data_IF_688150615414
#
_entry.id   IF_688150615414
#
_cell.length_a   1.000
_cell.length_b   1.000
_cell.length_c   1.000
_cell.angle_alpha   90.00
_cell.angle_beta   90.00
_cell.angle_gamma   90.00
#
_symmetry.space_group_name_H-M   'P 1'
#
loop_
_entity.id
_entity.type
_entity.pdbx_description
1 polymer ?
#
# COMPACT_ATOMS: atom_id res chain seq x y z
N UNK A 1 -9.30 -7.94 -23.87
CA UNK A 1 -9.54 -7.47 -24.17
C UNK A 1 -9.02 -6.74 -23.17
N UNK A 2 -8.62 -6.96 -22.40
CA UNK A 2 -8.76 -6.31 -21.81
C UNK A 2 -7.23 -6.22 -21.29
N UNK A 3 -7.24 -4.96 -21.52
CA UNK A 3 -6.49 -4.12 -20.66
C UNK A 3 -5.98 -3.92 -19.46
N UNK A 4 -6.32 -5.25 -18.49
CA UNK A 4 -6.46 -5.08 -17.26
C UNK A 4 -4.99 -5.08 -16.62
N UNK A 5 -4.28 -5.22 -17.12
CA UNK A 5 -2.54 -4.85 -16.58
C UNK A 5 -2.41 -3.89 -16.09
N UNK A 6 -2.65 -3.23 -17.63
CA UNK A 6 -2.01 -1.66 -17.60
C UNK A 6 -3.52 -0.88 -17.34
N UNK A 7 -4.33 -1.30 -16.49
CA UNK A 7 -5.48 -0.37 -15.63
C UNK A 7 -5.37 -0.61 -14.34
N UNK A 8 -4.23 -2.01 -14.04
CA UNK A 8 -4.02 -2.43 -12.85
C UNK A 8 -3.34 -1.04 -12.02
N UNK A 9 -2.15 -0.73 -12.43
CA UNK A 9 -1.57 0.49 -11.79
C UNK A 9 -2.45 1.72 -11.79
N UNK A 10 -3.00 2.21 -12.77
CA UNK A 10 -4.25 3.53 -12.82
C UNK A 10 -5.10 3.27 -11.51
N UNK A 11 -5.37 2.28 -11.48
CA UNK A 11 -6.43 2.16 -10.44
C UNK A 11 -6.07 1.90 -9.09
N UNK A 12 -5.09 1.43 -9.08
CA UNK A 12 -4.17 1.53 -7.75
C UNK A 12 -3.68 2.31 -7.49
N UNK A 13 -3.03 3.34 -8.11
CA UNK A 13 -2.39 4.76 -8.28
C UNK A 13 -3.46 5.77 -7.25
N UNK A 14 -4.85 5.55 -7.94
CA UNK A 14 -5.84 6.37 -7.38
C UNK A 14 -6.53 5.95 -6.43
N UNK A 15 -6.40 4.58 -5.86
CA UNK A 15 -6.99 4.40 -4.86
C UNK A 15 -6.29 4.58 -3.59
N UNK A 16 -4.86 4.25 -3.68
CA UNK A 16 -3.97 4.56 -2.63
C UNK A 16 -3.97 5.97 -2.93
N UNK A 17 -3.95 7.10 -3.54
CA UNK A 17 -3.94 8.44 -3.28
C UNK A 17 -5.41 8.91 -2.49
N UNK A 18 -6.48 8.17 -2.99
CA UNK A 18 -7.36 8.14 -2.43
C UNK A 18 -8.32 7.95 -1.16
N UNK A 19 -7.65 6.62 -0.99
CA UNK A 19 -8.67 6.01 -0.32
C UNK A 19 -7.53 5.67 1.02
N UNK A 20 -6.69 5.54 0.57
CA UNK A 20 -5.30 5.00 1.78
C UNK A 20 -4.62 6.37 2.58
N UNK A 21 -4.43 7.30 1.48
CA UNK A 21 -4.07 8.37 2.02
C UNK A 21 -4.52 9.89 2.04
N UNK A 22 -5.76 9.81 1.31
CA UNK A 22 -6.48 10.47 1.55
C UNK A 22 -6.02 11.96 0.54
N UNK A 23 -5.04 12.14 -0.12
CA UNK A 23 -4.50 12.88 -1.06
C UNK A 23 -5.14 13.81 -2.17
N UNK A 24 -5.29 14.56 -2.61
CA UNK A 24 -5.71 15.35 -3.95
C UNK A 24 -4.14 15.15 -4.84
N UNK A 25 -4.53 14.75 -5.98
CA UNK A 25 -3.71 14.87 -7.52
C UNK A 25 -2.41 15.92 -7.05
N UNK A 26 -3.14 17.29 -6.41
CA UNK A 26 -2.25 18.51 -6.46
C UNK A 26 -0.51 18.30 -5.12
N UNK A 27 -1.49 17.59 -3.66
CA UNK A 27 -1.06 17.12 -3.10
C UNK A 27 0.09 15.95 -3.43
N UNK A 28 -0.40 14.49 -4.11
CA UNK A 28 0.50 13.76 -4.81
C UNK A 28 1.91 14.36 -5.47
N UNK A 29 1.27 15.02 -5.76
CA UNK A 29 2.34 15.74 -7.65
C UNK A 29 3.37 16.24 -6.22
N UNK A 30 2.68 17.17 -5.70
CA UNK A 30 4.06 17.72 -4.88
C UNK A 30 5.12 17.01 -4.47
N UNK A 31 4.39 15.91 -2.93
CA UNK A 31 5.19 14.83 -2.55
C UNK A 31 5.90 14.20 -3.41
N UNK A 32 5.95 13.74 -4.63
CA UNK A 32 6.00 12.64 -5.35
C UNK A 32 7.13 13.59 -6.03
N UNK A 33 7.05 14.77 -6.13
CA UNK A 33 7.97 15.58 -7.32
C UNK A 33 7.68 15.30 -9.08
N UNK A 34 6.16 15.40 -8.85
CA UNK A 34 5.85 15.26 -10.31
C UNK A 34 4.87 15.94 -10.51
N UNK A 35 4.97 16.52 -11.91
CA UNK A 35 3.44 17.90 -12.45
C UNK A 35 2.38 16.81 -11.87
N UNK A 36 1.37 18.00 -11.82
CA UNK A 36 0.15 16.97 -11.82
C UNK A 36 -0.98 16.28 -12.83
N UNK A 37 -0.42 17.38 -14.12
CA UNK A 37 -0.33 16.33 -15.25
C UNK A 37 -0.18 14.86 -15.19
N UNK A 38 1.06 14.60 -14.88
CA UNK A 38 1.65 13.19 -14.96
C UNK A 38 1.20 12.18 -14.30
N UNK A 39 0.13 13.04 -12.88
CA UNK A 39 -1.09 12.28 -11.92
C UNK A 39 -1.80 11.81 -12.59
N UNK A 40 -2.73 12.77 -13.28
CA UNK A 40 -3.64 12.03 -14.07
C UNK A 40 -3.81 11.66 -15.27
N UNK A 41 -2.65 11.80 -15.92
CA UNK A 41 -2.47 10.75 -16.85
C UNK A 41 -2.29 8.72 -16.18
N UNK A 42 -1.59 9.18 -15.15
CA UNK A 42 -1.30 7.53 -14.86
C UNK A 42 -2.63 7.34 -14.15
N UNK A 43 -3.32 8.00 -13.51
CA UNK A 43 -4.92 7.60 -13.03
C UNK A 43 -5.90 7.39 -14.39
N UNK A 44 -5.42 7.59 -15.54
CA UNK A 44 -6.24 7.47 -16.38
C UNK A 44 -6.62 6.24 -16.88
N UNK A 45 -7.75 5.01 -16.12
CA UNK A 45 -8.17 3.96 -17.07
C UNK A 45 -7.98 3.43 -18.26
N UNK A 46 -8.03 4.64 -19.30
CA UNK A 46 -7.99 4.49 -21.05
C UNK A 46 -6.55 4.79 -21.22
N UNK A 47 -5.69 5.07 -20.48
CA UNK A 47 -4.18 5.49 -20.82
C UNK A 47 -3.82 4.46 -21.28
N UNK A 48 -2.59 4.72 -22.00
CA UNK A 48 -1.59 3.80 -22.27
C UNK A 48 -0.61 4.24 -21.60
N UNK A 49 -0.24 5.37 -20.54
CA UNK A 49 0.98 5.72 -20.07
C UNK A 49 1.32 5.15 -18.93
N UNK A 50 2.67 4.56 -18.91
CA UNK A 50 3.36 4.26 -17.93
C UNK A 50 4.57 4.67 -17.43
N UNK A 51 4.27 4.71 -16.03
CA UNK A 51 5.50 5.29 -15.25
C UNK A 51 6.70 4.62 -15.38
N UNK A 52 8.09 5.31 -15.92
CA UNK A 52 9.12 5.09 -15.40
C UNK A 52 9.49 4.64 -14.62
N UNK A 53 10.48 3.41 -14.16
CA UNK A 53 10.94 2.89 -12.81
C UNK A 53 11.04 4.16 -11.86
N UNK A 54 11.81 4.86 -12.26
CA UNK A 54 11.90 6.19 -11.23
C UNK A 54 10.56 7.04 -10.91
N UNK A 55 9.69 6.72 -11.96
CA UNK A 55 8.39 7.34 -11.47
C UNK A 55 7.75 6.44 -10.76
N UNK A 56 7.66 5.42 -11.04
CA UNK A 56 7.07 4.04 -10.03
C UNK A 56 7.82 4.59 -8.70
N UNK A 57 8.76 4.63 -8.81
CA UNK A 57 9.58 4.33 -6.80
C UNK A 57 9.37 5.48 -6.51
N UNK A 58 9.02 6.79 -6.96
CA UNK A 58 8.83 8.42 -6.59
C UNK A 58 7.07 8.03 -5.94
N UNK A 59 5.87 7.63 -6.92
CA UNK A 59 4.80 7.80 -6.36
C UNK A 59 4.77 6.55 -5.36
N UNK A 60 5.54 5.17 -5.26
CA UNK A 60 5.10 4.56 -4.35
C UNK A 60 5.67 4.86 -2.62
N UNK A 61 7.05 6.15 -2.82
CA UNK A 61 7.35 6.31 -1.43
C UNK A 61 6.45 7.32 -1.33
N UNK A 62 6.14 7.91 -2.37
CA UNK A 62 4.94 9.57 -1.65
C UNK A 62 3.83 9.09 -1.12
N UNK A 63 3.29 7.78 -1.32
CA UNK A 63 1.90 7.08 -1.05
C UNK A 63 2.30 6.33 -0.02
N UNK A 64 3.73 6.05 0.76
CA UNK A 64 4.09 4.99 1.29
C UNK A 64 3.47 3.67 1.07
N UNK A 65 3.76 3.53 0.11
CA UNK A 65 3.30 1.89 -0.64
C UNK A 65 4.02 1.45 -1.16
N UNK A 66 4.06 0.26 -1.67
CA UNK A 66 5.02 -0.78 -2.43
C UNK A 66 5.03 -0.77 -3.63
N UNK A 67 5.86 -0.74 -4.58
CA UNK A 67 5.94 -0.61 -5.78
C UNK A 67 5.28 -1.83 -6.37
N UNK A 68 5.49 -2.99 -5.87
CA UNK A 68 4.34 -4.18 -5.95
C UNK A 68 2.84 -4.39 -5.99
N UNK A 69 2.39 -3.63 -5.29
CA UNK A 69 0.98 -3.33 -5.00
C UNK A 69 0.91 -2.43 -5.93
N UNK A 70 1.22 -1.14 -6.02
CA UNK A 70 1.22 -0.46 -7.63
C UNK A 70 0.92 -1.37 -8.82
N UNK A 71 1.66 -2.37 -8.70
CA UNK A 71 2.24 -3.07 -10.02
C UNK A 71 0.94 -4.07 -9.87
N UNK A 72 0.07 -4.55 -8.77
CA UNK A 72 -0.94 -5.29 -8.76
C UNK A 72 0.06 -7.09 -8.46
N UNK A 73 1.05 -7.15 -8.33
CA UNK A 73 1.65 -8.04 -7.86
C UNK A 73 1.46 -8.85 -6.40
N UNK A 74 1.12 -7.84 -5.85
CA UNK A 74 0.46 -7.80 -4.43
C UNK A 74 -0.91 -7.07 -4.05
N UNK A 75 -1.71 -7.55 -3.26
CA UNK A 75 -2.75 -6.74 -3.18
C UNK A 75 -2.54 -6.34 -1.50
N UNK A 76 -1.08 -6.68 -0.79
CA UNK A 76 -0.83 -5.63 0.26
C UNK A 76 -0.31 -4.36 0.09
N UNK A 77 -1.13 -3.10 0.45
CA UNK A 77 -0.31 -1.97 0.12
C UNK A 77 0.93 -1.28 1.10
N UNK A 78 1.09 -2.20 2.05
CA UNK A 78 1.80 -1.71 3.06
C UNK A 78 3.09 -2.61 3.25
N UNK A 79 2.92 -4.06 1.83
CA UNK A 79 3.85 -4.81 1.64
C UNK A 79 4.27 -5.95 3.21
N UNK A 80 5.15 -6.70 3.06
CA UNK A 80 5.41 -7.34 4.17
C UNK A 80 7.00 -7.22 4.78
N UNK A 81 7.40 -6.59 4.00
CA UNK A 81 8.99 -6.40 5.17
C UNK A 81 8.73 -6.24 6.77
N UNK A 82 7.81 -5.75 7.39
CA UNK A 82 7.15 -5.10 8.41
C UNK A 82 7.10 -6.62 9.15
N UNK A 83 5.95 -7.36 8.18
CA UNK A 83 5.37 -8.77 8.82
C UNK A 83 6.11 -9.58 8.65
N UNK A 84 7.43 -9.60 7.79
CA UNK A 84 8.77 -10.13 7.56
C UNK A 84 9.54 -10.07 9.02
N UNK A 85 9.55 -8.92 9.56
CA UNK A 85 10.07 -8.49 10.65
C UNK A 85 9.98 -9.36 11.92
N UNK A 86 8.32 -9.36 11.63
CA UNK A 86 7.46 -9.30 13.28
C UNK A 86 7.68 -10.72 13.54
N UNK A 87 7.12 -11.45 11.83
CA UNK A 87 7.42 -12.91 11.79
C UNK A 87 8.56 -13.50 12.19
N UNK A 88 9.76 -12.89 11.73
CA UNK A 88 11.13 -13.67 12.23
C UNK A 88 11.37 -13.52 13.85
N UNK A 89 10.93 -12.39 14.45
CA UNK A 89 11.24 -11.79 16.05
C UNK A 89 9.98 -13.14 16.91
N UNK A 90 9.19 -13.14 16.20
CA UNK A 90 8.06 -14.51 17.17
C UNK A 90 8.59 -16.08 16.49
N UNK A 91 9.54 -15.91 15.81
CA UNK A 91 9.97 -17.54 15.49
C UNK A 91 11.13 -17.69 16.15
N UNK A 92 11.59 -16.68 16.91
CA UNK A 92 12.73 -16.67 18.17
C UNK A 92 12.35 -17.11 19.49
N UNK A 93 11.19 -16.94 19.82
CA UNK A 93 10.50 -16.99 20.66
C UNK A 93 10.58 -18.64 21.07
N UNK A 94 10.22 -19.13 22.04
CA UNK A 94 10.16 -20.77 22.93
C UNK A 94 8.33 -20.55 22.02
N UNK A 95 7.83 -22.30 22.55
CA UNK A 95 6.59 -22.35 22.09
C UNK A 95 5.76 -21.55 23.15
N UNK A 96 6.40 -21.07 24.60
CA UNK A 96 5.70 -20.91 26.10
C UNK A 96 5.22 -19.46 25.24
N UNK A 97 6.56 -18.68 24.68
CA UNK A 97 6.28 -17.35 24.78
C UNK A 97 5.98 -16.97 23.43
N UNK A 98 5.54 -17.91 22.42
CA UNK A 98 4.54 -17.60 21.03
C UNK A 98 3.22 -17.66 21.49
N UNK A 99 2.34 -18.19 22.52
CA UNK A 99 1.08 -18.63 22.51
C UNK A 99 0.82 -17.42 23.67
N UNK A 100 2.11 -16.66 24.90
CA UNK A 100 1.98 -15.58 25.60
C UNK A 100 1.61 -14.55 24.39
N UNK A 101 2.51 -14.77 23.25
CA UNK A 101 2.25 -13.39 22.34
C UNK A 101 0.89 -13.52 21.75
N UNK A 102 0.57 -14.77 21.62
CA UNK A 102 -0.51 -14.75 20.31
C UNK A 102 -1.98 -14.28 21.27
N UNK A 103 -1.85 -14.90 23.12
CA UNK A 103 -2.85 -14.28 23.51
C UNK A 103 -3.27 -12.52 23.65
N UNK A 104 -1.98 -11.84 24.09
CA UNK A 104 -1.48 -10.79 24.05
C UNK A 104 -2.11 -10.07 22.98
N UNK A 105 -2.45 -10.30 21.39
CA UNK A 105 -2.06 -9.84 20.02
C UNK A 105 -3.60 -9.83 19.62
N UNK A 106 -3.95 -11.10 19.95
CA UNK A 106 -5.51 -11.53 20.26
C UNK A 106 -6.19 -10.70 21.35
N UNK A 107 -6.05 -10.20 22.52
CA UNK A 107 -6.78 -9.31 23.04
C UNK A 107 -6.62 -7.85 22.82
N UNK A 108 -5.56 -7.71 21.95
CA UNK A 108 -5.43 -6.22 21.42
C UNK A 108 -6.43 -5.86 20.23
N UNK A 109 -6.83 -7.24 19.12
CA UNK A 109 -7.55 -7.25 18.31
C UNK A 109 -8.85 -6.96 18.92
N UNK A 110 -9.12 -7.61 19.61
CA UNK A 110 -10.42 -7.54 20.23
C UNK A 110 -10.91 -5.84 20.38
N UNK A 111 -10.02 -5.19 21.63
CA UNK A 111 -10.06 -4.11 22.02
C UNK A 111 -10.38 -3.16 20.83
N UNK A 112 -9.42 -3.21 19.99
CA UNK A 112 -9.87 -2.26 18.90
C UNK A 112 -10.95 -2.65 18.12
N UNK A 113 -11.25 -3.74 17.76
CA UNK A 113 -13.03 -4.27 17.17
C UNK A 113 -13.81 -3.66 18.49
N UNK A 114 -13.99 -3.33 19.44
CA UNK A 114 -14.86 -2.63 20.28
C UNK A 114 -14.67 -1.02 20.24
N UNK A 115 -13.60 -0.68 19.88
CA UNK A 115 -13.27 0.61 19.29
C UNK A 115 -13.88 1.14 18.62
N UNK A 116 -13.60 0.27 17.44
CA UNK A 116 -14.12 0.53 16.22
C UNK A 116 -15.90 0.65 15.92
N UNK A 117 -17.00 -0.37 17.26
CA UNK A 117 -18.23 -0.60 16.95
C UNK A 117 -19.18 1.01 17.28
N UNK A 118 -18.33 1.94 17.56
CA UNK A 118 -19.14 3.15 18.47
C UNK A 118 -19.91 3.78 17.39
#
# INVERSE_FOLDING_TARGET
MNNTVNNIFAVRLRFAREKIRDMTQSQLSEKAGLPSTSISHFENIEGTRKPSFDNLRRLAKALDVTTDYLLGRSDDPLGTSINDELYRDVQRLTEEDKKFAQDIIKKMAERSEEKGKK
#
